data_IF_112484177110
#
_entry.id   IF_112484177110
#
_cell.length_a   1.000
_cell.length_b   1.000
_cell.length_c   1.000
_cell.angle_alpha   90.00
_cell.angle_beta   90.00
_cell.angle_gamma   90.00
#
_symmetry.space_group_name_H-M   'P 1'
#
loop_
_entity.id
_entity.type
_entity.pdbx_description
1 polymer ?
#
# COMPACT_ATOMS: atom_id res chain seq x y z
N UNK A 1 14.98 18.77 2.80
CA UNK A 1 14.88 17.83 3.56
C UNK A 1 14.46 16.45 3.94
N UNK A 2 13.18 16.45 3.68
CA UNK A 2 11.91 15.49 3.73
C UNK A 2 12.33 14.10 2.47
N UNK A 3 13.13 14.38 1.29
CA UNK A 3 13.51 13.39 0.76
C UNK A 3 14.50 12.11 1.14
N UNK A 4 15.24 12.76 1.85
CA UNK A 4 16.33 12.07 2.16
C UNK A 4 16.13 11.34 3.72
N UNK A 5 15.45 11.43 4.62
CA UNK A 5 14.44 10.85 5.10
C UNK A 5 14.13 9.21 4.72
N UNK A 6 13.24 9.62 3.96
CA UNK A 6 12.36 8.65 3.12
C UNK A 6 13.58 8.03 2.31
N UNK A 7 14.41 7.87 1.62
CA UNK A 7 15.12 7.35 0.94
C UNK A 7 16.20 6.26 2.35
N UNK A 8 16.50 7.03 3.29
CA UNK A 8 16.55 6.19 4.71
C UNK A 8 16.58 4.79 4.82
N UNK A 9 15.02 5.31 4.80
CA UNK A 9 14.40 4.18 5.50
C UNK A 9 13.38 3.37 4.66
N UNK A 10 13.35 3.59 3.41
CA UNK A 10 12.49 3.16 2.51
C UNK A 10 12.90 2.84 0.80
N UNK A 11 14.77 3.16 1.04
CA UNK A 11 15.21 3.18 -0.56
C UNK A 11 14.63 4.04 -1.63
N UNK A 12 14.88 3.40 -2.62
CA UNK A 12 14.87 4.65 -4.00
C UNK A 12 13.18 4.12 -4.48
N UNK A 13 12.50 5.30 -5.12
CA UNK A 13 11.59 5.10 -5.25
C UNK A 13 11.41 4.81 -6.91
N UNK A 14 10.83 3.91 -6.80
CA UNK A 14 10.88 3.40 -8.46
C UNK A 14 9.53 4.02 -8.96
N UNK A 15 8.15 3.98 -8.14
CA UNK A 15 6.95 4.84 -9.04
C UNK A 15 6.61 4.97 -8.13
N UNK A 16 5.75 5.90 -8.41
CA UNK A 16 4.17 6.38 -7.63
C UNK A 16 3.00 7.42 -8.75
N UNK A 17 1.90 6.63 -8.26
CA UNK A 17 0.54 7.40 -8.88
C UNK A 17 -0.49 7.96 -8.07
N UNK A 18 -1.45 8.60 -8.56
CA UNK A 18 -2.32 9.02 -7.81
C UNK A 18 -3.41 7.77 -8.12
N UNK A 19 -4.22 7.62 -7.05
CA UNK A 19 -5.24 6.34 -7.39
C UNK A 19 -6.91 7.60 -7.68
N UNK A 20 -7.31 7.64 -8.81
CA UNK A 20 -8.70 8.49 -8.80
C UNK A 20 -9.39 7.55 -9.18
N UNK A 21 -9.82 7.71 -7.69
CA UNK A 21 -11.40 6.75 -7.28
C UNK A 21 -11.90 7.86 -6.61
N UNK A 22 -13.15 7.25 -5.75
CA UNK A 22 -14.40 8.32 -4.87
C UNK A 22 -13.27 8.28 -3.76
N UNK A 23 -12.80 7.19 -3.23
CA UNK A 23 -11.59 6.77 -2.05
C UNK A 23 -10.01 8.08 -3.24
N UNK A 24 -9.53 8.91 -2.23
CA UNK A 24 -8.49 9.60 -2.76
C UNK A 24 -7.18 8.91 -2.33
N UNK A 25 -6.11 8.50 -2.21
CA UNK A 25 -4.88 8.55 -2.07
C UNK A 25 -3.63 8.47 -3.28
N UNK A 26 -2.50 8.57 -2.22
CA UNK A 26 -0.97 8.05 -3.24
C UNK A 26 -0.73 6.79 -3.33
N UNK A 27 -0.48 6.07 -4.47
CA UNK A 27 0.72 4.93 -4.38
C UNK A 27 2.23 5.11 -4.47
N UNK A 28 3.04 5.00 -3.80
CA UNK A 28 4.18 4.53 -3.53
C UNK A 28 4.96 3.30 -4.00
N UNK A 29 5.81 3.01 -4.63
CA UNK A 29 6.78 1.65 -4.44
C UNK A 29 8.37 2.23 -4.95
N UNK A 30 8.50 1.64 -3.56
CA UNK A 30 9.95 1.75 -3.07
C UNK A 30 10.57 0.60 -3.04
N UNK A 31 11.65 0.36 -3.41
CA UNK A 31 13.06 -0.41 -3.83
C UNK A 31 14.30 -0.27 -3.02
N UNK A 32 14.61 -1.69 -2.04
CA UNK A 32 15.70 -1.01 -1.03
C UNK A 32 16.19 -2.77 -1.15
N UNK A 33 17.14 -3.31 -1.35
CA UNK A 33 18.03 -3.90 -1.26
C UNK A 33 17.90 -5.25 -2.18
N UNK A 34 16.79 -4.93 -3.05
CA UNK A 34 16.13 -6.21 -3.72
C UNK A 34 14.63 -6.16 -3.15
N UNK A 35 14.22 -5.88 -2.62
CA UNK A 35 12.87 -5.49 -1.58
C UNK A 35 11.75 -4.74 -2.06
N UNK A 36 10.77 -5.16 -2.07
CA UNK A 36 9.72 -4.18 -2.76
C UNK A 36 9.09 -3.57 -1.41
N UNK A 37 8.73 -2.35 -1.64
CA UNK A 37 7.80 -1.69 -0.59
C UNK A 37 6.22 -0.82 -1.06
N UNK A 38 5.32 -1.60 -0.68
CA UNK A 38 4.21 -0.46 -1.75
C UNK A 38 4.16 0.17 -0.31
N UNK A 39 3.64 1.70 -0.34
CA UNK A 39 3.24 1.99 0.65
C UNK A 39 1.59 3.20 -0.04
N UNK A 40 0.79 2.91 0.74
CA UNK A 40 -0.52 3.23 -0.14
C UNK A 40 -1.18 4.89 1.08
N UNK A 41 -1.05 5.87 0.59
CA UNK A 41 -1.12 6.94 1.89
C UNK A 41 -2.46 7.12 1.31
N UNK A 42 -3.59 7.35 1.75
CA UNK A 42 -4.88 7.76 2.24
C UNK A 42 -4.64 9.46 2.02
N UNK A 43 -5.62 10.35 1.22
CA UNK A 43 -6.24 11.91 1.51
C UNK A 43 -6.86 12.10 2.36
N UNK A 44 -7.60 11.16 2.82
CA UNK A 44 -8.74 11.49 3.56
C UNK A 44 -9.29 10.32 4.78
N UNK A 45 -7.97 9.50 4.70
CA UNK A 45 -8.31 8.28 5.99
C UNK A 45 -9.29 7.55 5.99
N UNK A 46 -9.82 7.28 4.49
CA UNK A 46 -10.45 5.93 3.72
C UNK A 46 -9.70 4.75 3.74
N UNK A 47 -8.86 5.05 3.65
CA UNK A 47 -7.84 3.28 3.55
C UNK A 47 -7.70 2.59 5.10
N UNK A 48 -7.34 3.79 5.86
CA UNK A 48 -6.52 3.55 6.99
C UNK A 48 -7.34 4.55 7.81
N UNK A 49 -8.18 3.64 8.84
CA UNK A 49 -8.43 4.58 10.08
C UNK A 49 -7.39 4.29 11.34
N UNK A 50 -6.19 4.67 11.53
CA UNK A 50 -5.58 4.16 12.35
C UNK A 50 -5.62 5.46 13.00
N UNK A 51 -4.84 5.47 14.99
CA UNK A 51 -4.76 6.54 15.37
C UNK A 51 -3.68 7.50 15.05
N UNK A 52 -4.14 8.47 13.98
CA UNK A 52 -2.77 9.43 13.11
C UNK A 52 -2.61 9.16 12.55
N UNK A 53 -2.83 7.99 11.88
CA UNK A 53 -1.77 7.22 10.17
C UNK A 53 -3.19 7.26 9.04
N UNK A 54 -2.76 7.76 8.11
CA UNK A 54 -3.55 7.73 6.50
C UNK A 54 -2.60 6.58 6.17
N UNK A 55 -1.82 6.33 6.35
CA UNK A 55 -0.86 5.42 5.43
C UNK A 55 -1.27 3.44 5.64
N UNK A 56 -0.86 2.73 4.90
CA UNK A 56 -0.69 1.43 4.71
C UNK A 56 0.65 0.97 3.79
N UNK A 57 1.55 0.27 4.23
CA UNK A 57 2.91 -0.88 4.21
C UNK A 57 2.82 -1.63 4.18
N UNK A 58 3.06 -2.68 2.93
CA UNK A 58 3.23 -3.82 2.41
C UNK A 58 5.24 -4.13 2.31
N UNK A 59 5.52 -4.86 2.91
CA UNK A 59 6.92 -5.36 1.90
C UNK A 59 7.01 -6.37 1.65
N UNK A 60 7.67 -7.22 0.38
CA UNK A 60 7.86 -8.09 -0.24
C UNK A 60 8.97 -7.85 -0.98
N UNK A 61 9.07 -9.32 -1.86
CA UNK A 61 9.96 -9.75 -2.28
C UNK A 61 9.61 -9.33 -4.32
N UNK A 62 9.69 -9.18 -5.11
CA UNK A 62 9.49 -9.06 -6.38
C UNK A 62 9.13 -10.03 -7.22
N UNK A 63 9.70 -11.36 -6.96
CA UNK A 63 8.90 -12.46 -6.78
C UNK A 63 7.32 -13.23 -6.47
N UNK A 64 7.20 -12.65 -5.26
CA UNK A 64 6.22 -12.79 -4.58
C UNK A 64 4.99 -11.67 -4.80
N UNK A 65 5.11 -11.08 -6.13
CA UNK A 65 3.75 -10.33 -6.64
C UNK A 65 2.53 -10.80 -6.50
N UNK A 66 3.01 -12.01 -7.58
CA UNK A 66 1.30 -12.31 -7.78
C UNK A 66 0.99 -13.02 -6.38
N UNK A 67 1.57 -14.16 -5.85
CA UNK A 67 1.23 -14.65 -4.84
C UNK A 67 0.58 -13.42 -3.81
N UNK A 68 1.04 -12.16 -3.62
CA UNK A 68 0.51 -10.98 -2.81
C UNK A 68 -0.79 -10.81 -3.38
N UNK A 69 -0.83 -10.51 -4.87
CA UNK A 69 -2.02 -9.94 -5.44
C UNK A 69 -3.36 -11.22 -5.19
N UNK A 70 -3.02 -12.10 -5.33
CA UNK A 70 -3.64 -13.31 -5.16
C UNK A 70 -4.31 -13.65 -3.67
N UNK A 71 -3.77 -13.15 -2.80
CA UNK A 71 -3.78 -13.39 -1.03
C UNK A 71 -5.25 -11.72 -0.84
N UNK A 72 -4.59 -10.74 -1.67
CA UNK A 72 -5.47 -9.78 -1.93
C UNK A 72 -7.16 -10.01 -2.24
N UNK A 73 -6.57 -10.57 -3.59
CA UNK A 73 -8.22 -10.94 -4.11
C UNK A 73 -8.87 -11.58 -3.44
N UNK A 74 -8.58 -13.03 -2.81
CA UNK A 74 -8.94 -14.09 -2.45
C UNK A 74 -9.47 -13.68 -0.52
N UNK A 75 -8.31 -12.40 0.10
CA UNK A 75 -9.46 -11.73 1.03
C UNK A 75 -10.64 -10.79 0.78
N UNK A 76 -10.56 -10.49 -0.40
CA UNK A 76 -11.58 -9.80 -0.60
C UNK A 76 -13.60 -10.49 -0.99
N UNK A 77 -13.20 -11.54 -1.60
CA UNK A 77 -13.62 -12.55 -1.61
C UNK A 77 -14.33 -13.12 -0.40
N UNK A 78 -13.44 -13.26 0.16
CA UNK A 78 -13.98 -13.81 1.59
C UNK A 78 -15.09 -12.98 2.15
N UNK A 79 -14.15 -11.31 2.57
CA UNK A 79 -15.09 -10.21 3.36
C UNK A 79 -16.07 -10.03 2.78
N UNK A 80 -16.42 -10.54 1.39
CA UNK A 80 -17.76 -10.11 1.17
C UNK A 80 -18.72 -10.93 0.77
N UNK A 81 -18.43 -11.93 1.04
CA UNK A 81 -19.30 -13.65 1.61
C UNK A 81 -19.84 -13.29 2.97
N UNK A 82 -19.11 -12.15 3.91
CA UNK A 82 -19.52 -12.26 5.60
C UNK A 82 -21.02 -11.45 5.35
N UNK A 83 -21.81 -12.05 6.04
CA UNK A 83 -23.24 -11.91 6.53
C UNK A 83 -23.12 -10.36 7.38
N UNK A 84 -23.04 -9.09 6.93
CA UNK A 84 -23.99 -8.49 7.96
C UNK A 84 -22.51 -6.89 7.80
N UNK A 85 -21.68 -6.93 7.16
CA UNK A 85 -20.58 -5.99 7.02
C UNK A 85 -20.09 -5.69 5.08
N UNK A 86 -21.20 -5.11 4.39
CA UNK A 86 -19.97 -3.62 3.69
C UNK A 86 -21.08 -2.45 4.29
#
# INVERSE_FOLDING_TARGET
MFGRLKKKYWGEQVASWRVDSTEKAWVFVWNRDGNLTLNIKSEDFTYVQGAGRNDATVIFEPSAIDSLLDAIVSARSMIQQMPGKV
#
